data_IF_220538465973
#
_entry.id   IF_220538465973
#
_cell.length_a   1.000
_cell.length_b   1.000
_cell.length_c   1.000
_cell.angle_alpha   90.00
_cell.angle_beta   90.00
_cell.angle_gamma   90.00
#
_symmetry.space_group_name_H-M   'P 1'
#
loop_
_entity.id
_entity.type
_entity.pdbx_description
1 polymer ?
#
# COMPACT_ATOMS: atom_id res chain seq x y z
N UNK A 1 35.22 -56.76 -14.47
CA UNK A 1 35.29 -56.08 -12.75
C UNK A 1 35.00 -54.57 -13.62
N UNK A 2 33.87 -54.35 -12.81
CA UNK A 2 32.86 -54.74 -11.54
C UNK A 2 31.52 -54.10 -11.96
N UNK A 3 30.36 -54.79 -11.74
CA UNK A 3 28.68 -54.25 -11.65
C UNK A 3 29.00 -53.04 -10.65
N UNK A 4 28.00 -51.75 -10.93
CA UNK A 4 27.59 -51.14 -10.21
C UNK A 4 25.63 -50.80 -10.48
N UNK A 5 25.19 -51.71 -9.31
CA UNK A 5 23.73 -51.24 -9.39
C UNK A 5 23.70 -49.77 -8.83
N UNK A 6 22.97 -48.98 -9.04
CA UNK A 6 22.19 -47.76 -8.25
C UNK A 6 20.97 -47.61 -8.37
N UNK A 7 20.42 -48.37 -7.74
CA UNK A 7 19.06 -48.06 -6.92
C UNK A 7 18.81 -46.44 -6.66
N UNK A 8 18.07 -45.81 -7.39
CA UNK A 8 17.65 -44.49 -7.21
C UNK A 8 16.22 -44.70 -6.25
N UNK A 9 16.20 -45.02 -4.59
CA UNK A 9 15.58 -44.86 -3.77
C UNK A 9 14.35 -43.91 -3.99
N UNK A 10 13.01 -44.56 -3.58
CA UNK A 10 11.64 -43.48 -3.81
C UNK A 10 11.75 -42.74 -2.68
N UNK A 11 11.81 -41.19 -3.37
CA UNK A 11 12.09 -39.75 -2.57
C UNK A 11 10.24 -39.58 -2.56
N UNK A 12 9.57 -39.99 -2.14
CA UNK A 12 7.73 -39.05 -1.52
C UNK A 12 8.76 -38.08 -0.98
N UNK A 13 8.85 -36.72 -1.92
CA UNK A 13 9.21 -35.92 -1.49
C UNK A 13 7.35 -35.13 -1.03
N UNK A 14 7.03 -35.12 0.13
CA UNK A 14 5.36 -35.02 0.53
C UNK A 14 6.13 -33.45 1.14
N UNK A 15 5.26 -32.89 -0.44
CA UNK A 15 5.36 -31.23 -0.14
C UNK A 15 4.53 -30.94 0.99
N UNK A 16 4.79 -30.19 2.14
CA UNK A 16 4.18 -29.57 3.06
C UNK A 16 4.16 -28.44 2.76
N UNK A 17 2.78 -28.13 2.08
CA UNK A 17 2.37 -27.11 1.78
C UNK A 17 2.29 -25.89 3.04
N UNK A 18 2.50 -25.03 2.79
CA UNK A 18 2.57 -23.95 4.46
C UNK A 18 0.78 -23.50 4.04
N UNK A 19 0.24 -24.00 5.57
CA UNK A 19 -1.03 -23.54 5.52
C UNK A 19 -1.39 -21.86 5.40
N UNK A 20 -1.59 -21.88 4.39
CA UNK A 20 -2.15 -20.34 4.10
C UNK A 20 -3.15 -19.65 5.46
N UNK A 21 -2.81 -19.37 6.66
CA UNK A 21 -3.51 -18.77 7.29
C UNK A 21 -4.53 -17.43 6.26
N UNK A 22 -5.87 -17.79 6.19
CA UNK A 22 -6.04 -16.88 5.89
C UNK A 22 -6.82 -16.07 6.63
N UNK A 23 -5.64 -14.87 6.63
CA UNK A 23 -6.31 -13.51 7.42
C UNK A 23 -7.88 -13.23 7.59
N UNK A 24 -8.10 -13.57 8.51
CA UNK A 24 -9.72 -12.96 8.43
C UNK A 24 -9.79 -11.56 8.02
N UNK A 25 -10.58 -11.08 7.14
CA UNK A 25 -10.55 -9.81 6.91
C UNK A 25 -11.60 -9.32 8.12
N UNK A 26 -11.39 -7.53 8.25
CA UNK A 26 -13.09 -7.19 9.02
C UNK A 26 -14.45 -7.35 7.92
N UNK A 27 -14.98 -7.81 9.00
CA UNK A 27 -16.19 -7.89 8.10
C UNK A 27 -16.91 -9.62 8.46
N UNK A 28 -15.86 -10.73 8.54
CA UNK A 28 -15.93 -12.16 7.95
C UNK A 28 -17.18 -12.59 9.61
N UNK A 29 -16.46 -12.24 10.38
CA UNK A 29 -17.07 -11.95 12.01
C UNK A 29 -17.98 -10.82 12.34
N UNK A 30 -19.60 -11.40 12.59
CA UNK A 30 -20.06 -10.12 13.59
C UNK A 30 -19.27 -9.14 14.83
N UNK A 31 -19.18 -8.15 14.71
CA UNK A 31 -18.55 -7.45 15.46
C UNK A 31 -19.40 -6.27 16.10
N UNK A 32 -19.74 -6.26 17.32
CA UNK A 32 -20.40 -5.72 18.46
C UNK A 32 -19.93 -5.33 19.54
N UNK A 33 -20.79 -4.24 20.44
CA UNK A 33 -20.32 -3.50 21.58
C UNK A 33 -19.97 -5.25 22.42
N UNK A 34 -19.33 -4.98 23.36
CA UNK A 34 -18.81 -6.50 24.07
C UNK A 34 -17.82 -7.31 23.21
N UNK A 35 -17.75 -7.53 21.96
CA UNK A 35 -16.93 -8.15 21.13
C UNK A 35 -15.29 -7.91 21.37
N UNK A 36 -14.09 -8.67 21.55
CA UNK A 36 -13.14 -8.46 21.77
C UNK A 36 -12.11 -9.41 20.71
N UNK A 37 -10.91 -8.76 20.83
CA UNK A 37 -9.57 -10.19 20.04
C UNK A 37 -9.19 -9.58 18.75
N UNK A 38 -8.62 -9.94 17.56
CA UNK A 38 -7.75 -9.39 16.81
C UNK A 38 -8.82 -8.68 15.48
N UNK A 39 -10.08 -9.06 15.33
CA UNK A 39 -10.40 -8.90 14.35
C UNK A 39 -11.43 -7.48 14.85
N UNK A 40 -11.61 -7.23 16.29
CA UNK A 40 -11.32 -5.66 16.59
C UNK A 40 -10.21 -4.49 16.62
N UNK A 41 -9.39 -5.27 16.95
CA UNK A 41 -7.83 -4.76 16.59
C UNK A 41 -7.82 -3.99 15.13
N UNK A 42 -8.05 -5.27 14.28
CA UNK A 42 -8.42 -4.73 13.15
C UNK A 42 -9.33 -3.51 12.62
N UNK A 43 -10.30 -3.52 12.89
CA UNK A 43 -11.93 -2.86 12.97
C UNK A 43 -10.41 -1.45 13.22
N UNK A 44 -10.59 -1.57 14.45
CA UNK A 44 -10.12 -0.08 15.08
C UNK A 44 -8.77 0.59 14.68
N UNK A 45 -7.70 0.57 14.23
CA UNK A 45 -6.86 0.11 13.44
C UNK A 45 -7.14 0.66 11.82
N UNK A 46 -8.27 0.09 11.58
CA UNK A 46 -8.21 0.70 9.92
C UNK A 46 -9.65 2.12 9.84
N UNK A 47 -10.27 1.94 10.93
CA UNK A 47 -11.13 3.17 12.01
C UNK A 47 -10.18 4.64 11.54
N UNK A 48 -9.44 4.49 12.72
CA UNK A 48 -8.62 5.27 13.22
C UNK A 48 -7.64 5.46 11.81
N UNK A 49 -6.94 4.79 10.67
CA UNK A 49 -6.26 4.91 9.56
C UNK A 49 -7.20 6.25 8.47
N UNK A 50 -8.33 5.59 8.84
CA UNK A 50 -9.54 6.18 7.42
C UNK A 50 -9.40 7.45 8.26
N UNK A 51 -9.62 7.96 9.87
CA UNK A 51 -10.11 9.13 10.15
C UNK A 51 -11.46 8.78 11.21
N UNK A 52 -11.52 7.59 11.77
CA UNK A 52 -12.70 7.91 12.80
C UNK A 52 -12.35 7.32 13.79
N UNK A 53 -12.23 8.18 14.76
CA UNK A 53 -11.43 8.39 15.66
C UNK A 53 -12.03 7.59 17.06
N UNK A 54 -11.58 6.15 17.00
CA UNK A 54 -12.04 4.50 18.07
C UNK A 54 -10.96 5.36 19.66
N UNK A 55 -10.13 5.78 19.66
CA UNK A 55 -8.79 6.39 20.56
C UNK A 55 -7.86 5.29 20.73
N UNK A 56 -7.73 4.32 21.27
CA UNK A 56 -6.10 3.54 21.48
C UNK A 56 -7.10 2.18 21.23
N UNK A 57 -5.83 1.25 20.37
CA UNK A 57 -6.20 0.33 19.49
C UNK A 57 -6.32 -1.10 20.94
N UNK A 58 -7.10 -1.07 21.36
CA UNK A 58 -7.39 -2.30 22.26
C UNK A 58 -7.78 -3.22 22.26
N UNK A 59 -7.81 -3.74 21.21
CA UNK A 59 -8.99 -4.89 20.78
C UNK A 59 -10.16 -5.02 21.33
N UNK A 60 -11.21 -4.20 21.99
CA UNK A 60 -11.87 -4.32 22.78
C UNK A 60 -13.15 -3.27 22.19
N UNK A 61 -14.45 -3.79 22.01
CA UNK A 61 -15.34 -3.06 21.08
C UNK A 61 -16.47 -2.17 22.28
N UNK A 62 -15.83 -1.17 22.74
CA UNK A 62 -16.41 -0.31 23.47
C UNK A 62 -16.95 0.68 23.01
N UNK A 63 -17.45 1.97 24.24
CA UNK A 63 -18.34 3.03 23.70
C UNK A 63 -17.78 4.26 22.18
N UNK A 64 -16.34 3.70 22.33
CA UNK A 64 -15.70 4.38 21.29
C UNK A 64 -15.35 3.93 19.93
N UNK A 65 -15.17 2.61 19.57
CA UNK A 65 -15.22 1.81 18.81
C UNK A 65 -16.60 2.03 18.34
N UNK A 66 -17.88 1.51 18.94
CA UNK A 66 -19.30 2.15 18.47
C UNK A 66 -19.49 2.69 18.13
N UNK A 67 -19.22 4.52 18.05
CA UNK A 67 -19.08 5.90 18.41
C UNK A 67 -18.86 5.47 16.64
N UNK A 68 -17.66 5.10 16.57
CA UNK A 68 -16.63 5.38 15.51
C UNK A 68 -17.31 4.73 14.33
N UNK A 69 -17.75 3.36 14.44
CA UNK A 69 -18.43 2.67 13.73
C UNK A 69 -19.70 3.51 13.40
N UNK A 70 -20.68 4.18 13.93
CA UNK A 70 -21.69 5.04 13.72
C UNK A 70 -21.37 5.83 12.50
N UNK A 71 -20.57 6.53 12.84
CA UNK A 71 -19.82 7.91 12.58
C UNK A 71 -19.88 7.13 10.74
N UNK A 72 -18.62 6.12 11.18
CA UNK A 72 -18.13 5.89 9.53
C UNK A 72 -19.42 5.01 8.88
N UNK A 73 -20.37 4.42 9.25
CA UNK A 73 -21.77 3.81 8.79
C UNK A 73 -22.31 4.98 8.26
N UNK A 74 -22.76 5.89 8.78
CA UNK A 74 -23.54 7.31 8.31
C UNK A 74 -22.63 8.30 7.35
N UNK A 75 -21.20 8.14 7.55
CA UNK A 75 -20.67 9.02 6.40
C UNK A 75 -20.95 7.98 5.08
N UNK A 76 -20.84 6.47 5.29
CA UNK A 76 -20.77 5.64 4.13
C UNK A 76 -22.31 5.36 3.41
N UNK A 77 -23.38 5.74 3.94
CA UNK A 77 -24.85 5.81 3.44
C UNK A 77 -25.25 4.33 4.07
N UNK A 78 -24.59 3.84 5.19
CA UNK A 78 -25.14 2.87 5.32
C UNK A 78 -25.64 3.08 6.34
N UNK A 79 -26.71 1.24 6.69
CA UNK A 79 -27.36 1.75 8.27
C UNK A 79 -26.31 1.67 9.26
N UNK A 80 -26.64 2.89 10.50
CA UNK A 80 -25.76 2.88 11.19
C UNK A 80 -26.49 2.29 13.06
N UNK A 81 -26.77 1.08 12.15
CA UNK A 81 -26.69 -0.40 13.68
C UNK A 81 -25.62 -0.01 14.95
N UNK A 82 -24.54 0.39 14.76
CA UNK A 82 -23.00 0.45 15.13
C UNK A 82 -23.05 -1.08 15.48
N UNK A 83 -23.62 -2.12 14.26
CA UNK A 83 -22.71 -3.37 14.04
C UNK A 83 -22.06 -3.29 13.01
N UNK A 84 -20.78 -4.46 12.95
CA UNK A 84 -19.68 -4.47 11.73
C UNK A 84 -19.92 -5.84 11.36
N UNK A 85 -20.82 -5.98 10.35
CA UNK A 85 -21.26 -6.78 10.11
C UNK A 85 -20.32 -7.03 7.95
N UNK A 86 -20.71 -7.92 7.31
CA UNK A 86 -20.18 -8.19 5.65
C UNK A 86 -20.26 -6.52 4.87
N UNK A 87 -20.72 -5.91 5.10
CA UNK A 87 -21.85 -5.17 4.35
C UNK A 87 -20.75 -3.62 4.89
N UNK A 88 -20.53 -3.76 6.24
CA UNK A 88 -19.75 -2.39 7.02
C UNK A 88 -17.94 -2.82 6.76
N UNK A 89 -18.11 -4.17 7.12
CA UNK A 89 -16.88 -4.41 6.74
C UNK A 89 -16.72 -4.53 5.61
N UNK A 90 -16.62 -4.96 4.38
CA UNK A 90 -16.06 -4.82 2.93
C UNK A 90 -16.16 -3.52 2.33
N UNK A 91 -16.96 -2.46 3.08
CA UNK A 91 -16.87 -1.07 2.50
C UNK A 91 -15.66 -0.42 3.23
N UNK A 92 -15.35 -0.68 4.58
CA UNK A 92 -13.94 -0.11 5.57
C UNK A 92 -13.02 -0.70 4.58
N UNK A 93 -12.71 -2.58 4.53
CA UNK A 93 -11.26 -2.56 3.59
C UNK A 93 -11.45 -1.93 2.18
N UNK A 94 -12.32 -1.86 1.52
CA UNK A 94 -12.24 -1.33 0.07
C UNK A 94 -11.53 0.26 0.44
N UNK A 95 -11.89 1.13 1.64
CA UNK A 95 -11.80 2.45 1.28
C UNK A 95 -10.25 2.30 2.24
N UNK A 96 -9.99 2.10 3.20
CA UNK A 96 -8.82 1.42 3.96
C UNK A 96 -7.65 0.92 2.85
N UNK A 97 -7.83 0.04 1.99
CA UNK A 97 -6.86 -0.03 0.75
C UNK A 97 -6.54 1.02 -0.20
N UNK A 98 -7.82 1.49 -0.81
CA UNK A 98 -7.75 3.03 -1.48
C UNK A 98 -7.28 3.72 -1.16
N UNK A 99 -6.97 4.41 0.32
CA UNK A 99 -6.19 5.25 1.33
C UNK A 99 -4.82 4.70 1.26
N UNK A 100 -4.35 3.61 1.65
CA UNK A 100 -3.16 3.11 1.69
C UNK A 100 -2.53 3.14 0.40
N UNK A 101 -2.95 2.77 -1.13
CA UNK A 101 -2.91 2.50 -2.49
C UNK A 101 -2.26 4.28 -2.63
N UNK A 102 -3.24 4.98 -2.11
CA UNK A 102 -3.06 6.42 -2.51
C UNK A 102 -1.54 7.17 -2.00
N UNK A 103 -1.43 6.87 -0.52
CA UNK A 103 -0.72 7.16 -0.04
C UNK A 103 0.81 6.56 -0.24
N UNK A 104 1.00 5.26 -0.88
CA UNK A 104 2.07 4.77 -1.60
C UNK A 104 2.52 5.48 -2.84
N UNK A 105 1.21 5.48 -3.87
CA UNK A 105 1.39 6.40 -4.91
C UNK A 105 2.19 7.84 -4.28
N UNK A 106 1.83 8.46 -3.78
CA UNK A 106 2.18 9.84 -3.63
C UNK A 106 3.56 10.04 -2.55
N UNK A 107 3.80 8.89 -2.03
CA UNK A 107 5.44 8.55 -1.52
C UNK A 107 6.28 8.09 -3.19
N UNK A 108 5.54 7.36 -3.95
CA UNK A 108 6.59 6.68 -4.94
C UNK A 108 6.75 8.08 -5.70
N UNK A 109 5.52 9.03 -6.32
CA UNK A 109 5.84 10.20 -6.55
C UNK A 109 6.88 11.33 -5.90
N UNK A 110 6.89 11.25 -5.13
CA UNK A 110 7.58 12.52 -4.37
C UNK A 110 8.79 11.63 -4.52
N UNK A 111 9.52 10.52 -4.42
CA UNK A 111 10.86 10.03 -4.52
C UNK A 111 11.48 10.25 -6.03
N UNK A 112 10.23 10.06 -6.83
CA UNK A 112 10.82 10.07 -7.71
C UNK A 112 11.03 11.73 -8.35
N UNK A 113 10.51 12.31 -7.76
CA UNK A 113 10.32 13.96 -8.27
C UNK A 113 11.98 14.10 -7.31
N UNK A 114 12.67 13.81 -6.24
CA UNK A 114 13.42 13.86 -5.74
C UNK A 114 14.32 13.66 -6.53
N UNK A 115 14.12 12.63 -6.95
CA UNK A 115 15.86 11.71 -8.36
C UNK A 115 15.40 12.33 -9.33
N UNK A 116 14.62 13.33 -9.98
CA UNK A 116 14.41 14.29 -10.87
C UNK A 116 15.26 15.17 -10.48
N UNK A 117 15.11 16.11 -9.08
CA UNK A 117 15.81 16.99 -9.07
C UNK A 117 17.39 16.69 -8.58
N UNK A 118 17.56 15.90 -7.98
CA UNK A 118 18.76 15.30 -7.86
C UNK A 118 19.46 15.07 -9.01
N UNK A 119 19.32 14.47 -10.62
CA UNK A 119 19.75 14.16 -11.57
C UNK A 119 19.91 15.78 -12.42
N UNK A 120 18.87 17.05 -12.08
CA UNK A 120 19.04 17.87 -12.05
C UNK A 120 20.39 18.53 -12.06
N UNK A 121 20.40 18.63 -10.77
CA UNK A 121 21.63 19.37 -10.08
C UNK A 121 22.71 19.07 -10.63
N UNK A 122 23.29 17.64 -10.93
CA UNK A 122 24.54 17.42 -11.64
C UNK A 122 25.03 17.77 -12.85
N UNK A 123 24.16 18.88 -13.41
CA UNK A 123 24.18 19.72 -14.62
C UNK A 123 24.25 21.24 -14.52
N UNK A 124 24.73 21.50 -13.14
CA UNK A 124 24.67 22.84 -12.57
C UNK A 124 25.73 23.28 -13.46
N UNK A 125 25.81 24.49 -14.49
CA UNK A 125 26.88 24.81 -14.73
C UNK A 125 27.07 24.27 -16.08
N UNK A 126 26.22 23.53 -16.42
CA UNK A 126 26.86 23.39 -17.92
C UNK A 126 26.61 24.45 -19.30
N UNK A 127 26.57 24.89 -19.52
CA UNK A 127 26.92 26.06 -20.99
C UNK A 127 25.48 26.41 -21.28
N UNK A 128 24.64 27.00 -21.56
CA UNK A 128 23.60 27.46 -22.24
C UNK A 128 23.82 26.93 -23.61
N UNK A 129 23.24 26.80 -24.64
CA UNK A 129 23.46 26.51 -26.13
C UNK A 129 21.89 26.52 -26.53
N UNK A 130 21.73 26.76 -27.97
CA UNK A 130 20.64 27.19 -28.39
C UNK A 130 19.96 25.62 -29.06
N UNK A 131 19.00 25.10 -28.99
CA UNK A 131 19.08 23.75 -29.17
C UNK A 131 19.76 22.94 -29.08
N UNK A 132 20.29 22.75 -27.77
CA UNK A 132 20.84 22.10 -27.41
C UNK A 132 20.36 20.95 -26.22
N UNK A 133 21.24 19.99 -26.59
CA UNK A 133 20.21 18.94 -25.51
C UNK A 133 21.27 17.49 -25.26
N UNK A 134 22.28 18.12 -24.82
CA UNK A 134 23.50 17.14 -24.01
C UNK A 134 24.25 17.84 -23.26
N UNK A 135 24.90 17.58 -22.32
CA UNK A 135 26.29 18.08 -21.24
C UNK A 135 27.26 18.32 -21.67
N UNK A 136 27.51 17.39 -23.16
CA UNK A 136 29.33 17.94 -23.75
C UNK A 136 28.75 19.18 -24.61
N UNK A 137 27.53 19.51 -24.91
CA UNK A 137 27.42 20.78 -26.05
C UNK A 137 26.92 21.85 -25.69
N UNK A 138 25.92 21.65 -24.14
CA UNK A 138 25.41 22.72 -23.79
C UNK A 138 24.09 22.41 -23.86
N UNK A 139 22.97 23.09 -22.96
CA UNK A 139 21.71 22.75 -23.17
C UNK A 139 21.05 24.01 -23.44
N UNK A 140 19.80 23.93 -23.96
CA UNK A 140 18.35 24.80 -23.97
C UNK A 140 17.63 24.63 -23.07
N UNK A 141 16.38 25.09 -22.87
CA UNK A 141 15.62 25.06 -21.74
C UNK A 141 14.32 23.52 -21.33
N UNK A 142 14.37 23.41 -22.68
CA UNK A 142 13.48 22.01 -23.49
C UNK A 142 14.36 20.75 -23.10
N UNK A 143 15.88 21.06 -23.79
CA UNK A 143 16.56 20.12 -23.87
C UNK A 143 17.08 19.79 -22.85
N UNK A 144 17.20 20.35 -21.83
CA UNK A 144 17.60 20.08 -20.31
C UNK A 144 16.62 19.44 -19.63
N UNK A 145 15.82 20.08 -20.04
CA UNK A 145 14.43 19.33 -18.80
C UNK A 145 13.73 17.26 -19.44
N UNK A 146 14.05 17.79 -21.19
CA UNK A 146 13.82 16.09 -21.89
C UNK A 146 15.00 15.24 -21.25
N UNK A 147 16.11 15.77 -20.94
CA UNK A 147 17.32 14.76 -20.76
C UNK A 147 17.21 14.24 -19.66
N UNK A 148 16.94 15.55 -18.21
CA UNK A 148 17.15 15.24 -17.12
C UNK A 148 16.28 14.22 -17.10
N UNK A 149 14.63 14.14 -17.42
CA UNK A 149 13.69 13.24 -17.39
C UNK A 149 13.85 12.10 -18.22
N UNK A 150 14.17 12.44 -19.05
CA UNK A 150 14.68 10.76 -19.81
C UNK A 150 15.59 9.63 -18.64
N UNK A 151 16.83 10.89 -18.17
CA UNK A 151 17.63 9.86 -17.17
C UNK A 151 16.89 9.15 -16.20
N UNK A 152 15.67 9.65 -15.62
CA UNK A 152 14.80 8.71 -14.75
C UNK A 152 13.90 8.06 -15.28
N UNK A 153 13.52 7.81 -16.73
CA UNK A 153 12.76 7.44 -17.27
C UNK A 153 11.18 7.64 -17.76
N UNK A 154 11.33 9.16 -17.81
CA UNK A 154 10.34 10.04 -18.33
C UNK A 154 10.55 10.77 -19.85
N UNK A 155 9.60 9.88 -20.44
CA UNK A 155 9.66 10.35 -22.09
C UNK A 155 8.98 11.60 -21.90
N UNK A 156 9.79 13.14 -21.91
CA UNK A 156 8.46 14.04 -22.38
C UNK A 156 8.49 14.48 -24.17
N UNK A 157 7.84 15.18 -24.26
CA UNK A 157 7.51 15.47 -25.86
C UNK A 157 8.50 16.71 -25.80
#
# INVERSE_FOLDING_TARGET
MKKLISLAILGVFLMLAPAQTVQAAVGDTLLKVGTTGSDVVQLQTELNYLGYDVGIVDGIFGSNTQTAVKVFQSAQSLSADRIVGPITGNQLNSLYATKVSQKSNTQSRQEKANAIIATGKKYIGVSYLWGGTSPGTGFDCSGYVQYVFAQNGISLP
#
